data_IF_066770474799
#
_entry.id   IF_066770474799
#
_cell.length_a   1.000
_cell.length_b   1.000
_cell.length_c   1.000
_cell.angle_alpha   90.00
_cell.angle_beta   90.00
_cell.angle_gamma   90.00
#
_symmetry.space_group_name_H-M   'P 1'
#
loop_
_entity.id
_entity.type
_entity.pdbx_description
1 polymer ?
#
# COMPACT_ATOMS: atom_id res chain seq x y z
N UNK A 1 10.17 -22.12 12.31
CA UNK A 1 9.26 -21.88 10.98
C UNK A 1 8.92 -21.08 11.38
N UNK A 2 8.65 -19.85 10.55
CA UNK A 2 8.09 -18.58 10.42
C UNK A 2 6.91 -19.19 9.75
N UNK A 3 5.39 -19.45 10.33
CA UNK A 3 4.31 -19.76 9.21
C UNK A 3 4.06 -18.60 8.80
N UNK A 4 4.22 -18.11 7.92
CA UNK A 4 3.61 -16.67 6.85
C UNK A 4 2.05 -17.26 6.70
N UNK A 5 1.20 -16.57 7.69
CA UNK A 5 0.15 -16.40 7.65
C UNK A 5 -0.50 -15.62 6.40
N UNK A 6 -0.46 -16.32 5.68
CA UNK A 6 -0.89 -15.06 4.10
C UNK A 6 -2.11 -14.84 4.90
N UNK A 7 -2.15 -13.34 5.42
CA UNK A 7 -3.52 -12.59 6.05
C UNK A 7 -4.42 -11.65 5.38
N UNK A 8 -5.58 -11.48 5.71
CA UNK A 8 -6.05 -9.74 4.93
C UNK A 8 -5.29 -9.14 4.96
N UNK A 9 -4.33 -8.71 5.42
CA UNK A 9 -3.34 -7.55 5.20
C UNK A 9 -2.51 -7.83 4.75
N UNK A 10 -2.26 -8.25 3.78
CA UNK A 10 -1.23 -8.88 2.94
C UNK A 10 -2.12 -8.85 1.53
N UNK A 11 -3.62 -8.85 1.95
CA UNK A 11 -4.18 -8.44 0.42
C UNK A 11 -4.57 -7.07 0.74
N UNK A 12 -4.77 -6.09 1.64
CA UNK A 12 -4.48 -4.73 2.24
C UNK A 12 -3.33 -4.21 1.09
N UNK A 13 -2.15 -5.17 0.99
CA UNK A 13 -0.83 -4.20 0.59
C UNK A 13 -0.97 -4.48 -1.23
N UNK A 14 -1.44 -5.25 -1.91
CA UNK A 14 -1.47 -6.07 -2.63
C UNK A 14 -2.33 -4.61 -3.59
N UNK A 15 -3.91 -4.33 -2.81
CA UNK A 15 -4.73 -3.07 -3.06
C UNK A 15 -4.08 -2.09 -3.11
N UNK A 16 -3.07 -1.77 -2.12
CA UNK A 16 -2.21 -0.36 -1.94
C UNK A 16 -1.16 -0.12 -3.69
N UNK A 17 -0.81 -1.97 -4.19
CA UNK A 17 -0.11 -1.70 -5.50
C UNK A 17 -1.20 -1.51 -6.68
N UNK A 18 -2.46 -1.72 -6.74
CA UNK A 18 -2.93 -1.63 -7.52
C UNK A 18 -4.05 -0.28 -7.32
N UNK A 19 -4.19 0.18 -6.50
CA UNK A 19 -4.33 1.63 -6.07
C UNK A 19 -2.99 2.44 -6.89
N UNK A 20 -2.26 2.61 -6.48
CA UNK A 20 -0.76 3.19 -6.85
C UNK A 20 -0.67 2.61 -8.71
N UNK A 21 -0.79 1.76 -9.06
CA UNK A 21 -1.04 1.83 -10.52
C UNK A 21 -2.41 2.62 -11.25
N UNK A 22 -3.17 2.52 -10.36
CA UNK A 22 -4.45 3.30 -10.95
C UNK A 22 -3.96 4.58 -11.05
N UNK A 23 -3.37 5.51 -9.85
CA UNK A 23 -2.93 7.14 -9.49
C UNK A 23 -1.49 7.37 -10.48
N UNK A 24 -0.56 6.76 -10.39
CA UNK A 24 0.49 6.94 -11.15
C UNK A 24 0.76 6.26 -12.68
N UNK A 25 0.03 4.83 -12.78
CA UNK A 25 0.54 4.70 -14.48
C UNK A 25 1.51 3.12 -14.34
N UNK A 26 2.03 3.15 -13.01
CA UNK A 26 2.99 2.19 -12.87
C UNK A 26 3.22 1.52 -11.50
N UNK A 27 3.45 0.14 -11.04
CA UNK A 27 3.32 -0.15 -9.98
C UNK A 27 4.96 0.49 -8.29
N UNK A 28 4.53 0.50 -7.41
CA UNK A 28 5.40 1.09 -6.75
C UNK A 28 6.97 0.49 -6.85
N UNK A 29 7.40 -0.69 -7.48
CA UNK A 29 8.32 -1.52 -7.75
C UNK A 29 8.42 -1.43 -8.58
N UNK A 30 7.81 -1.15 -9.83
CA UNK A 30 8.01 -1.72 -11.09
C UNK A 30 9.42 -1.74 -11.84
N UNK A 31 10.25 -0.30 -11.55
CA UNK A 31 11.74 0.06 -12.03
C UNK A 31 12.45 -0.79 -11.02
N UNK A 32 12.25 -1.90 -10.91
CA UNK A 32 13.39 -2.77 -9.36
C UNK A 32 13.46 -4.29 -9.61
N UNK A 33 14.70 -4.10 -9.65
CA UNK A 33 15.06 -5.98 -10.45
C UNK A 33 14.91 -6.93 -9.47
N UNK A 34 15.57 -6.53 -8.01
CA UNK A 34 15.46 -7.33 -6.99
C UNK A 34 14.11 -6.75 -6.21
N UNK A 35 13.22 -7.14 -6.63
CA UNK A 35 11.15 -6.31 -5.98
C UNK A 35 11.38 -6.89 -4.37
N UNK A 36 11.73 -7.80 -4.09
CA UNK A 36 11.16 -8.93 -3.22
C UNK A 36 12.21 -8.03 -2.11
N UNK A 37 13.32 -7.66 -2.23
CA UNK A 37 14.51 -6.91 -1.08
C UNK A 37 13.34 -5.44 -1.07
N UNK A 38 13.62 -4.93 -2.29
CA UNK A 38 13.21 -3.66 -2.08
C UNK A 38 11.49 -3.62 -0.99
N UNK A 39 10.56 -4.76 -1.78
CA UNK A 39 9.69 -5.02 -0.63
C UNK A 39 9.90 -4.68 0.56
N UNK A 40 10.52 -5.61 1.41
CA UNK A 40 10.46 -5.79 2.67
C UNK A 40 11.72 -4.66 3.75
N UNK A 41 12.69 -4.43 2.13
CA UNK A 41 13.47 -2.71 3.05
C UNK A 41 12.78 -1.85 3.54
N UNK A 42 13.21 -1.66 4.67
CA UNK A 42 12.53 -0.79 5.76
C UNK A 42 13.43 0.73 5.20
N UNK A 43 14.27 1.03 4.43
CA UNK A 43 15.02 1.76 4.07
C UNK A 43 14.68 2.09 2.61
N UNK A 44 13.49 1.77 1.81
CA UNK A 44 13.28 1.69 0.65
C UNK A 44 11.99 2.98 0.69
N UNK A 45 12.10 3.86 0.32
CA UNK A 45 11.18 4.92 0.61
C UNK A 45 10.47 4.82 -0.81
N UNK A 46 9.33 4.64 -0.48
CA UNK A 46 8.42 4.29 -1.34
C UNK A 46 7.64 5.63 -2.31
N UNK A 47 8.27 6.26 -3.55
CA UNK A 47 7.39 7.44 -4.50
C UNK A 47 6.49 7.81 -4.13
N UNK A 48 5.79 9.14 -3.44
CA UNK A 48 4.48 9.43 -3.61
C UNK A 48 4.25 10.76 -4.11
N UNK A 49 4.36 10.96 -5.21
CA UNK A 49 4.21 12.26 -5.92
C UNK A 49 2.84 12.98 -5.27
N UNK A 50 2.80 14.31 -5.77
CA UNK A 50 1.85 15.23 -5.56
C UNK A 50 0.53 14.38 -5.87
N UNK A 51 -0.70 13.99 -5.50
CA UNK A 51 -1.89 14.00 -5.60
C UNK A 51 -2.97 15.48 -5.21
N UNK A 52 -4.08 15.50 -5.48
CA UNK A 52 -4.87 17.04 -5.46
C UNK A 52 -6.19 16.25 -4.32
N UNK A 53 -6.05 15.04 -4.09
CA UNK A 53 -7.06 14.20 -3.08
C UNK A 53 -6.38 13.90 -1.83
N UNK A 54 -6.55 14.56 -0.91
CA UNK A 54 -5.70 13.66 0.54
C UNK A 54 -6.18 12.43 1.00
N UNK A 55 -7.69 12.48 0.54
CA UNK A 55 -8.21 11.23 1.36
C UNK A 55 -7.46 9.94 0.50
N UNK A 56 -7.35 9.84 -0.89
CA UNK A 56 -6.93 9.04 -1.67
C UNK A 56 -5.37 8.60 -1.18
N UNK A 57 -4.60 9.66 -1.06
CA UNK A 57 -3.08 9.89 -0.79
C UNK A 57 -2.85 9.64 0.78
N UNK A 58 -3.62 9.85 1.72
CA UNK A 58 -4.04 8.74 3.11
C UNK A 58 -4.03 7.53 2.96
N UNK A 59 -5.05 6.98 1.72
CA UNK A 59 -5.64 5.58 1.93
C UNK A 59 -3.97 4.51 1.53
N UNK A 60 -3.48 5.51 0.06
CA UNK A 60 -2.61 4.95 -0.65
C UNK A 60 -1.56 4.34 0.18
N UNK A 61 -1.02 5.30 1.18
CA UNK A 61 0.00 5.56 2.40
C UNK A 61 -0.46 4.58 3.35
N UNK A 62 -1.31 4.34 3.74
CA UNK A 62 -1.61 3.37 5.07
C UNK A 62 -1.51 2.10 4.38
N UNK A 63 -2.09 2.19 3.12
CA UNK A 63 -2.26 0.47 2.46
C UNK A 63 -0.53 -0.13 2.21
N UNK A 64 0.53 0.64 1.96
CA UNK A 64 1.61 0.62 1.59
C UNK A 64 2.35 0.81 2.59
N UNK A 65 1.73 0.80 4.01
CA UNK A 65 3.18 0.55 5.27
C UNK A 65 3.43 -0.59 5.33
N UNK A 66 4.79 -0.67 5.20
CA UNK A 66 5.33 -1.84 5.98
C UNK A 66 4.70 -2.99 7.17
N UNK A 67 5.04 -1.54 7.84
CA UNK A 67 3.89 -2.22 9.36
C UNK A 67 2.95 -2.82 9.14
N UNK A 68 2.58 -4.07 9.48
CA UNK A 68 1.48 -5.09 9.85
C UNK A 68 0.48 -4.43 10.41
N UNK A 69 0.71 -3.63 11.80
CA UNK A 69 -0.16 -3.35 12.74
C UNK A 69 -0.86 -1.61 12.19
N UNK A 70 0.05 -0.50 11.31
CA UNK A 70 -0.10 0.28 11.00
C UNK A 70 -1.34 0.14 9.34
N UNK A 71 -1.03 -1.17 8.91
CA UNK A 71 -2.05 -1.67 7.34
C UNK A 71 -3.73 -1.22 7.91
N UNK A 72 -4.65 -0.72 7.15
CA UNK A 72 -6.11 -0.67 8.34
C UNK A 72 -6.52 -1.97 7.29
N UNK A 73 -7.56 -2.59 8.32
CA UNK A 73 -8.51 -3.59 7.87
C UNK A 73 -9.16 -3.30 6.71
N UNK A 74 -9.99 -4.09 5.98
CA UNK A 74 -10.80 -4.15 4.80
C UNK A 74 -11.83 -3.25 5.37
N UNK A 75 -12.46 -3.40 6.60
CA UNK A 75 -13.60 -3.10 7.61
C UNK A 75 -13.73 -1.15 7.48
N UNK A 76 -11.85 -1.36 7.81
CA UNK A 76 -11.55 0.06 8.28
C UNK A 76 -11.56 1.13 7.18
N UNK A 77 -10.93 0.79 5.80
CA UNK A 77 -10.79 0.69 4.49
C UNK A 77 -12.10 1.43 3.91
N UNK A 78 -13.30 0.56 3.95
CA UNK A 78 -14.12 0.63 3.79
C UNK A 78 -15.00 2.04 4.32
N UNK A 79 -14.94 1.96 5.31
CA UNK A 79 -15.41 3.40 6.03
C UNK A 79 -14.55 4.30 6.00
N UNK A 80 -13.61 4.81 5.14
CA UNK A 80 -12.65 5.55 4.85
C UNK A 80 -13.02 6.98 3.96
N UNK A 81 -12.75 8.15 4.53
CA UNK A 81 -13.16 9.39 3.77
C UNK A 81 -13.61 9.71 2.20
N UNK A 82 -12.29 8.76 1.77
CA UNK A 82 -12.29 8.45 0.03
C UNK A 82 -13.44 7.93 -0.18
N UNK A 83 -14.22 6.87 0.38
CA UNK A 83 -15.15 6.26 -0.30
C UNK A 83 -16.66 6.43 0.70
N UNK A 84 -16.68 7.61 1.17
CA UNK A 84 -17.76 7.86 2.02
C UNK A 84 -18.03 9.38 0.99
N UNK A 85 -17.77 9.63 -0.03
CA UNK A 85 -18.37 10.97 -0.52
C UNK A 85 -19.30 10.35 -1.49
#
# INVERSE_FOLDING_TARGET
PRLFKVGVRSDVWSLGCILYQMVYGHTPFQHIRQKLEAIVNPAFDIPFPHNDDPHLMDVLKKCLSRDIELRPTTDALLKHAYLQK
#
